data_IF_895297617945
#
_entry.id   IF_895297617945
#
_cell.length_a   1.000
_cell.length_b   1.000
_cell.length_c   1.000
_cell.angle_alpha   90.00
_cell.angle_beta   90.00
_cell.angle_gamma   90.00
#
_symmetry.space_group_name_H-M   'P 1'
#
loop_
_entity.id
_entity.type
_entity.pdbx_description
1 polymer ?
#
# COMPACT_ATOMS: atom_id res chain seq x y z
N UNK A 1 4.60 9.11 14.70
CA UNK A 1 6.02 7.93 14.39
C UNK A 1 6.31 8.43 12.51
N UNK A 2 5.10 8.32 11.61
CA UNK A 2 5.19 8.88 9.91
C UNK A 2 4.83 9.88 9.43
N UNK A 3 3.44 10.85 10.49
CA UNK A 3 3.01 12.31 10.85
C UNK A 3 3.78 13.12 11.34
N UNK A 4 4.64 12.50 12.31
CA UNK A 4 5.72 13.32 12.74
C UNK A 4 6.86 13.71 12.22
N UNK A 5 7.55 12.13 10.94
CA UNK A 5 8.04 12.40 10.15
C UNK A 5 7.99 13.35 9.07
N UNK A 6 6.60 13.52 8.22
CA UNK A 6 6.30 14.12 7.62
C UNK A 6 6.42 15.56 8.08
N UNK A 7 6.04 16.18 9.29
CA UNK A 7 6.10 17.61 9.72
C UNK A 7 7.69 17.97 10.03
N UNK A 8 8.53 17.25 9.90
CA UNK A 8 10.02 17.52 10.12
C UNK A 8 10.60 17.94 8.57
N UNK A 9 9.97 17.23 7.70
CA UNK A 9 10.73 17.53 5.79
C UNK A 9 9.79 18.56 5.82
N UNK A 10 8.67 18.69 5.76
CA UNK A 10 7.96 19.64 5.65
C UNK A 10 6.68 20.35 6.32
N UNK A 11 7.02 21.51 6.96
CA UNK A 11 6.97 22.44 7.71
C UNK A 11 5.31 23.14 7.28
N UNK A 12 4.80 23.00 6.16
CA UNK A 12 3.16 23.15 5.95
C UNK A 12 2.28 22.19 6.50
N UNK A 13 2.74 21.27 6.93
CA UNK A 13 1.97 20.47 7.47
C UNK A 13 2.17 20.23 8.95
N UNK A 14 2.51 21.28 9.57
CA UNK A 14 2.71 21.34 11.01
C UNK A 14 1.63 21.59 11.67
N UNK A 15 0.46 21.99 11.37
CA UNK A 15 -0.86 22.26 11.73
C UNK A 15 -1.98 20.89 11.36
N UNK A 16 -1.44 19.92 10.24
CA UNK A 16 -2.38 18.62 9.87
C UNK A 16 -2.35 17.91 11.01
N UNK A 17 -3.71 17.64 11.62
CA UNK A 17 -3.81 16.63 12.24
C UNK A 17 -3.87 15.17 12.23
N UNK A 18 -3.97 13.95 12.83
CA UNK A 18 -3.77 12.83 12.13
C UNK A 18 -5.22 12.05 12.17
N UNK A 19 -6.41 13.13 12.02
CA UNK A 19 -8.16 13.09 11.95
C UNK A 19 -7.96 13.18 10.25
N UNK A 20 -7.06 14.08 9.87
CA UNK A 20 -7.22 14.77 8.51
C UNK A 20 -6.00 13.50 7.68
N UNK A 21 -5.20 12.96 7.96
CA UNK A 21 -4.37 12.45 7.42
C UNK A 21 -5.16 10.57 7.56
N UNK A 22 -5.50 10.47 8.40
CA UNK A 22 -6.13 8.76 8.65
C UNK A 22 -7.69 9.21 9.18
N UNK A 23 -8.94 9.37 7.80
CA UNK A 23 -10.03 9.67 8.33
C UNK A 23 -11.11 8.29 8.89
N UNK A 24 -10.62 7.87 9.08
CA UNK A 24 -10.93 6.57 9.70
C UNK A 24 -10.50 5.96 10.48
N UNK A 25 -10.74 6.07 11.61
CA UNK A 25 -9.64 5.05 12.82
C UNK A 25 -10.57 4.08 13.72
N UNK A 26 -10.18 3.24 13.58
CA UNK A 26 -11.22 1.99 15.01
C UNK A 26 -10.18 1.02 15.43
N UNK A 27 -10.65 1.18 16.99
CA UNK A 27 -10.02 0.37 18.00
C UNK A 27 -9.84 -1.18 17.61
N UNK A 28 -10.94 -1.85 16.86
CA UNK A 28 -10.78 -3.22 16.50
C UNK A 28 -9.76 -3.90 15.65
N UNK A 29 -8.62 -4.26 15.96
CA UNK A 29 -7.47 -4.62 14.73
C UNK A 29 -8.35 -5.67 13.85
N UNK A 30 -9.14 -5.30 12.97
CA UNK A 30 -9.61 -5.99 11.90
C UNK A 30 -9.78 -5.41 10.90
N UNK A 31 -10.10 -6.07 9.35
CA UNK A 31 -10.75 -5.51 8.31
C UNK A 31 -11.22 -4.32 8.72
N UNK A 32 -11.43 -3.11 7.66
CA UNK A 32 -12.23 -2.10 7.96
C UNK A 32 -13.79 -1.97 8.26
N UNK A 33 -14.69 -3.07 7.21
CA UNK A 33 -15.61 -3.53 7.12
C UNK A 33 -15.83 -4.19 8.78
N UNK A 34 -15.27 -5.12 9.02
CA UNK A 34 -15.25 -5.70 10.24
C UNK A 34 -15.10 -4.66 11.98
N UNK A 35 -13.99 -3.87 11.82
CA UNK A 35 -14.26 -2.90 12.95
C UNK A 35 -15.02 -1.19 12.75
N UNK A 36 -15.55 -1.31 11.60
CA UNK A 36 -16.26 -0.68 11.03
C UNK A 36 -17.89 -0.48 12.16
N UNK A 37 -18.28 -1.72 12.78
CA UNK A 37 -19.25 -2.34 12.98
C UNK A 37 -20.54 -1.73 12.35
N UNK A 38 -21.12 -0.73 13.18
CA UNK A 38 -22.51 -0.19 12.29
C UNK A 38 -22.16 1.17 11.31
N UNK A 39 -20.85 1.42 11.68
CA UNK A 39 -20.72 2.65 10.87
C UNK A 39 -20.48 2.44 9.47
N UNK A 40 -20.51 3.25 8.25
CA UNK A 40 -20.27 3.09 6.98
C UNK A 40 -19.29 3.99 6.62
N UNK A 41 -18.55 3.41 6.26
CA UNK A 41 -16.90 4.30 5.54
C UNK A 41 -17.71 4.96 4.13
N UNK A 42 -17.18 6.24 4.49
CA UNK A 42 -17.81 7.20 3.31
C UNK A 42 -16.23 6.89 2.39
N UNK A 43 -16.52 6.55 0.96
CA UNK A 43 -15.20 6.81 -0.01
C UNK A 43 -14.87 7.83 -0.39
N UNK A 44 -15.85 9.27 -0.59
CA UNK A 44 -16.05 10.70 -0.65
C UNK A 44 -15.09 11.32 0.33
N UNK A 45 -15.24 10.50 1.70
CA UNK A 45 -14.15 11.21 2.94
C UNK A 45 -13.20 11.26 2.78
N UNK A 46 -12.77 9.94 2.50
CA UNK A 46 -11.51 9.28 2.02
C UNK A 46 -10.82 10.01 0.88
N UNK A 47 -11.54 10.41 -0.30
CA UNK A 47 -11.39 11.77 -1.36
C UNK A 47 -10.96 12.80 -0.57
N UNK A 48 -12.04 13.31 -0.03
CA UNK A 48 -11.86 14.96 0.85
C UNK A 48 -10.72 15.37 1.30
N UNK A 49 -10.04 13.54 2.51
CA UNK A 49 -8.90 13.83 2.98
C UNK A 49 -8.13 13.61 2.17
N UNK A 50 -7.45 12.74 1.41
CA UNK A 50 -6.07 13.16 0.35
C UNK A 50 -6.17 14.44 -0.35
N UNK A 51 -7.66 14.72 -0.87
CA UNK A 51 -7.20 15.97 -1.70
C UNK A 51 -7.02 17.24 -0.27
N UNK A 52 -7.36 17.00 0.77
CA UNK A 52 -6.82 18.11 1.53
C UNK A 52 -5.21 18.12 2.02
N UNK A 53 -4.67 16.47 1.93
CA UNK A 53 -3.32 16.56 1.75
C UNK A 53 -2.52 16.95 0.60
N UNK A 54 -3.45 16.80 -0.76
CA UNK A 54 -2.19 17.20 -1.69
C UNK A 54 -2.09 18.61 -1.61
N UNK A 55 -2.74 19.47 -1.23
CA UNK A 55 -2.41 20.45 -1.01
C UNK A 55 -0.97 20.76 -0.47
N UNK A 56 -0.89 20.16 0.16
CA UNK A 56 0.57 20.56 1.24
C UNK A 56 2.03 19.81 0.52
N UNK A 57 1.99 18.72 0.07
CA UNK A 57 2.32 17.75 -0.35
C UNK A 57 2.58 17.19 -2.39
N UNK A 58 3.90 17.65 -3.09
CA UNK A 58 4.47 16.83 -3.82
C UNK A 58 3.69 15.59 -3.94
N UNK A 59 4.32 14.88 -3.55
CA UNK A 59 4.23 13.59 -3.59
C UNK A 59 3.08 13.22 -2.21
N UNK A 60 1.93 12.62 -2.44
CA UNK A 60 1.24 11.86 -1.55
C UNK A 60 1.20 10.13 -1.70
N UNK A 61 1.77 9.58 -0.60
CA UNK A 61 1.55 8.39 -0.24
C UNK A 61 0.44 7.52 0.40
N UNK A 62 -1.26 6.89 -0.26
CA UNK A 62 -1.83 6.35 0.37
C UNK A 62 -1.60 4.84 0.95
N UNK A 63 -1.71 4.74 1.84
CA UNK A 63 -1.53 3.62 2.44
C UNK A 63 -2.69 2.79 2.66
N UNK A 64 -2.53 1.23 1.85
CA UNK A 64 -4.19 0.53 2.26
C UNK A 64 -4.29 -0.11 3.68
N UNK A 65 -5.35 -0.40 3.61
CA UNK A 65 -5.11 -1.50 5.70
C UNK A 65 -5.47 -3.20 4.74
N UNK A 66 -4.54 -3.79 5.28
CA UNK A 66 -4.46 -4.91 4.99
C UNK A 66 -4.11 -5.65 3.82
N UNK A 67 -4.56 -5.69 2.92
CA UNK A 67 -4.78 -6.09 1.41
C UNK A 67 -5.55 -6.07 0.15
N UNK A 68 -5.85 -6.36 -0.70
CA UNK A 68 -6.26 -6.03 -1.64
C UNK A 68 -7.58 -6.81 -2.46
N UNK A 69 -8.15 -7.53 -1.11
CA UNK A 69 -9.28 -8.21 -1.07
C UNK A 69 -9.67 -7.51 0.32
N UNK A 70 -8.84 -6.84 1.02
CA UNK A 70 -9.78 -7.31 2.17
C UNK A 70 -11.18 -5.89 1.85
N UNK A 71 -12.26 -6.22 2.64
CA UNK A 71 -13.19 -5.55 2.72
C UNK A 71 -13.57 -4.11 3.33
N UNK A 72 -13.62 -3.27 2.52
CA UNK A 72 -13.73 -1.96 3.28
C UNK A 72 -15.55 -2.09 3.81
N UNK A 73 -16.19 -2.14 2.58
CA UNK A 73 -17.73 -2.32 2.65
C UNK A 73 -18.32 -3.60 2.28
N UNK A 74 -19.30 -4.10 1.95
CA UNK A 74 -19.95 -5.19 1.73
C UNK A 74 -19.34 -6.12 0.73
N UNK A 75 -19.64 -5.18 -0.64
CA UNK A 75 -19.12 -5.18 -1.89
C UNK A 75 -18.32 -4.33 -2.25
N UNK A 76 -17.20 -3.69 -1.53
CA UNK A 76 -16.03 -2.89 -1.73
C UNK A 76 -15.03 -3.11 -1.47
N UNK A 77 -13.87 -3.70 -2.41
CA UNK A 77 -12.69 -4.13 -1.46
C UNK A 77 -11.36 -2.89 -1.92
N UNK A 78 -10.48 -2.99 -0.63
CA UNK A 78 -9.40 -2.34 -0.89
C UNK A 78 -8.58 -1.81 -2.64
N UNK A 79 -8.92 -3.12 -3.35
CA UNK A 79 -8.69 -3.28 -4.83
C UNK A 79 -9.57 -1.79 -5.53
N UNK A 80 -11.01 -1.56 -5.24
CA UNK A 80 -11.84 -1.20 -6.20
C UNK A 80 -11.37 0.52 -5.42
N UNK A 81 -10.91 0.70 -4.64
CA UNK A 81 -10.39 1.89 -3.83
C UNK A 81 -9.17 2.39 -4.57
N UNK A 82 -8.37 1.66 -4.40
CA UNK A 82 -7.02 1.41 -5.63
C UNK A 82 -7.33 2.28 -6.89
N UNK A 83 -8.27 0.97 -8.10
CA UNK A 83 -8.92 1.61 -8.76
C UNK A 83 -9.42 2.53 -9.47
N UNK A 84 -10.32 3.01 -7.98
CA UNK A 84 -11.19 4.62 -8.60
C UNK A 84 -10.21 5.58 -7.91
N UNK A 85 -8.99 5.61 -6.76
CA UNK A 85 -8.28 6.55 -7.31
C UNK A 85 -7.32 7.04 -8.40
N UNK A 86 -7.36 6.25 -9.10
CA UNK A 86 -6.24 5.67 -10.18
C UNK A 86 -4.72 5.73 -10.04
N UNK A 87 -4.05 5.89 -8.61
CA UNK A 87 -3.08 6.38 -8.81
C UNK A 87 -1.94 5.01 -9.03
N UNK A 88 -0.87 5.64 -8.89
CA UNK A 88 0.52 4.48 -9.53
C UNK A 88 0.55 4.11 -8.12
N UNK A 89 0.63 2.27 -8.08
CA UNK A 89 0.44 1.70 -7.15
C UNK A 89 1.96 0.80 -7.08
N UNK A 90 2.26 0.46 -5.77
CA UNK A 90 3.01 -0.39 -5.16
C UNK A 90 2.38 -1.93 -3.90
N UNK A 91 2.74 -2.60 -5.29
CA UNK A 91 2.81 -4.05 -4.50
C UNK A 91 3.88 -4.22 -3.77
N UNK A 92 3.57 -4.48 -2.43
CA UNK A 92 4.52 -4.95 -1.49
C UNK A 92 4.45 -6.44 -0.79
N UNK A 93 5.21 -6.89 -1.56
CA UNK A 93 5.51 -8.75 -1.24
C UNK A 93 5.93 -8.64 0.26
N UNK A 94 5.83 -9.56 1.32
CA UNK A 94 6.32 -10.35 2.34
C UNK A 94 7.05 -11.41 2.04
N UNK A 95 8.54 -11.62 3.07
CA UNK A 95 9.66 -12.73 2.15
C UNK A 95 9.40 -13.73 3.10
N UNK A 96 7.93 -14.28 3.91
CA UNK A 96 8.01 -15.43 4.37
C UNK A 96 7.51 -16.20 3.38
N UNK A 97 7.65 -18.14 4.10
CA UNK A 97 7.23 -19.23 3.15
C UNK A 97 5.94 -18.89 2.81
N UNK A 98 5.38 -19.32 1.89
CA UNK A 98 4.17 -18.81 1.16
C UNK A 98 3.90 -17.63 0.19
N UNK A 99 4.76 -16.35 0.51
CA UNK A 99 4.64 -15.52 -0.27
C UNK A 99 4.77 -15.72 -2.09
N UNK A 100 5.02 -16.90 -2.11
CA UNK A 100 5.08 -16.78 -3.69
C UNK A 100 3.85 -16.74 -3.99
N UNK A 101 2.89 -17.47 -3.34
CA UNK A 101 1.51 -17.48 -4.01
C UNK A 101 1.12 -16.51 -3.75
N UNK A 102 0.66 -15.85 -2.39
CA UNK A 102 0.35 -14.55 -2.21
C UNK A 102 0.89 -13.36 -3.09
N UNK A 103 2.20 -13.28 -3.88
CA UNK A 103 2.73 -12.26 -4.80
C UNK A 103 2.59 -12.78 -5.90
N UNK A 104 1.77 -13.91 -6.44
CA UNK A 104 1.58 -14.53 -7.95
C UNK A 104 0.09 -14.00 -7.59
N UNK A 105 -0.98 -14.26 -6.70
CA UNK A 105 -2.42 -13.75 -6.52
C UNK A 105 -2.62 -12.23 -6.65
N UNK A 106 -1.65 -11.47 -6.04
CA UNK A 106 -1.85 -10.27 -5.44
C UNK A 106 -1.63 -9.55 -7.23
N UNK A 107 -0.43 -10.05 -7.88
CA UNK A 107 0.02 -9.24 -9.56
C UNK A 107 -1.56 -9.65 -9.92
N UNK A 108 -2.31 -11.25 -9.88
CA UNK A 108 -2.72 -11.38 -11.04
C UNK A 108 -4.31 -10.56 -10.95
N UNK A 109 -4.56 -9.96 -9.63
CA UNK A 109 -5.57 -9.50 -9.34
C UNK A 109 -5.47 -7.71 -9.25
N UNK A 110 -4.12 -7.33 -9.38
CA UNK A 110 -3.96 -6.59 -10.03
C UNK A 110 -4.03 -5.98 -11.46
N UNK A 111 -3.40 -7.03 -12.32
CA UNK A 111 -3.65 -7.18 -13.57
C UNK A 111 -4.83 -7.43 -14.18
N UNK A 112 -5.30 -8.12 -13.89
CA UNK A 112 -6.95 -8.31 -14.10
C UNK A 112 -7.90 -6.67 -14.32
N UNK A 113 -7.66 -6.29 -13.00
CA UNK A 113 -8.54 -5.13 -13.20
C UNK A 113 -7.70 -3.69 -13.84
N UNK A 114 -6.92 -4.18 -14.49
CA UNK A 114 -6.22 -3.42 -15.50
C UNK A 114 -5.18 -2.06 -14.20
N UNK A 115 -4.98 -1.94 -13.19
CA UNK A 115 -4.33 -1.04 -12.36
C UNK A 115 -2.49 -1.74 -12.51
N UNK A 116 -2.11 -0.17 -13.06
CA UNK A 116 -0.87 -0.03 -13.36
C UNK A 116 -0.15 0.08 -11.73
N UNK A 117 0.71 -0.70 -11.67
CA UNK A 117 1.53 -1.28 -10.07
C UNK A 117 3.34 -1.91 -11.00
N UNK A 118 4.16 -1.52 -9.40
CA UNK A 118 5.42 -1.98 -9.38
C UNK A 118 5.03 -2.73 -8.45
N UNK A 119 6.07 -4.02 -8.34
CA UNK A 119 5.93 -4.83 -7.04
C UNK A 119 7.46 -4.78 -6.67
N UNK A 120 7.75 -5.14 -5.50
CA UNK A 120 8.91 -5.23 -4.66
C UNK A 120 8.51 -6.37 -3.20
N UNK A 121 10.09 -6.46 -2.91
CA UNK A 121 9.57 -7.51 -1.37
C UNK A 121 10.11 -6.59 -0.17
N UNK A 122 9.54 -6.84 0.74
CA UNK A 122 9.62 -6.38 2.27
C UNK A 122 10.46 -7.27 2.81
N UNK A 123 12.00 -7.62 2.73
CA UNK A 123 12.52 -8.69 3.23
C UNK A 123 13.09 -8.21 4.48
N UNK A 124 12.00 -8.80 5.79
CA UNK A 124 12.18 -8.64 6.70
C UNK A 124 12.13 -10.36 7.65
N UNK A 125 11.18 -11.25 7.84
CA UNK A 125 11.02 -12.49 8.97
C UNK A 125 11.96 -13.29 8.53
N UNK A 126 11.98 -13.51 7.34
CA UNK A 126 12.80 -15.10 6.82
C UNK A 126 14.07 -14.77 6.11
N UNK A 127 14.44 -13.56 6.61
CA UNK A 127 15.71 -13.27 5.42
C UNK A 127 16.87 -13.62 5.29
N UNK A 128 17.01 -14.47 6.74
CA UNK A 128 18.64 -15.79 6.10
C UNK A 128 17.46 -17.13 5.39
N UNK A 129 16.66 -17.05 5.01
CA UNK A 129 16.18 -18.56 4.49
C UNK A 129 15.44 -18.14 3.03
N UNK A 130 14.91 -16.45 2.46
CA UNK A 130 14.24 -16.21 1.78
C UNK A 130 15.44 -16.31 0.46
N UNK A 131 17.09 -16.32 0.16
CA UNK A 131 17.73 -16.70 -0.79
C UNK A 131 17.07 -18.61 -1.02
N UNK A 132 16.95 -19.37 -0.40
CA UNK A 132 16.98 -20.57 -0.61
C UNK A 132 15.67 -20.93 -0.81
N UNK A 133 14.20 -20.64 -0.41
CA UNK A 133 13.69 -21.12 -0.37
C UNK A 133 12.48 -20.12 -1.38
N UNK A 134 12.78 -19.17 -1.72
CA UNK A 134 11.75 -17.85 -2.18
C UNK A 134 12.27 -17.30 -3.63
N UNK A 135 13.44 -16.99 -3.19
CA UNK A 135 14.56 -16.09 -4.21
C UNK A 135 14.39 -16.86 -5.34
N UNK A 136 14.93 -18.24 -5.64
CA UNK A 136 15.37 -18.73 -6.78
C UNK A 136 14.33 -19.00 -7.97
N UNK A 137 12.84 -19.19 -6.86
CA UNK A 137 11.75 -18.99 -8.37
C UNK A 137 11.27 -17.63 -8.83
N UNK A 138 11.67 -16.61 -7.76
CA UNK A 138 11.35 -15.14 -8.29
C UNK A 138 11.89 -14.82 -9.69
N UNK A 139 13.48 -15.36 -9.06
CA UNK A 139 14.78 -14.93 -10.40
C UNK A 139 13.92 -15.82 -11.68
N UNK A 140 13.85 -17.29 -11.82
CA UNK A 140 13.39 -17.84 -12.71
C UNK A 140 12.36 -16.79 -13.29
N UNK A 141 11.10 -16.83 -12.74
CA UNK A 141 9.91 -16.44 -13.15
C UNK A 141 9.78 -14.94 -13.60
N UNK A 142 10.65 -13.73 -13.02
CA UNK A 142 10.05 -12.22 -12.73
C UNK A 142 11.21 -12.23 -13.47
N UNK A 143 12.83 -12.88 -13.41
CA UNK A 143 14.01 -12.31 -14.03
C UNK A 143 14.81 -11.44 -12.91
N UNK A 144 14.07 -10.73 -12.22
CA UNK A 144 14.27 -10.09 -10.85
C UNK A 144 14.08 -9.95 -9.66
N UNK A 145 14.47 -9.54 -9.03
CA UNK A 145 13.89 -9.54 -6.88
C UNK A 145 14.04 -8.56 -6.77
N UNK A 146 13.26 -7.24 -6.79
CA UNK A 146 13.02 -6.10 -6.76
C UNK A 146 13.03 -6.08 -4.97
N UNK A 147 13.87 -5.97 -4.20
CA UNK A 147 14.69 -6.04 -2.56
C UNK A 147 14.06 -4.51 -2.21
N UNK A 148 12.70 -4.25 -1.56
CA UNK A 148 12.79 -2.41 -0.98
C UNK A 148 13.86 -1.96 -0.68
N UNK A 149 14.38 -2.85 0.60
CA UNK A 149 15.43 -2.17 1.06
C UNK A 149 17.17 -1.85 0.36
N UNK A 150 17.01 -2.45 -0.58
CA UNK A 150 18.08 -2.23 -1.68
C UNK A 150 17.63 -1.12 -2.53
N UNK A 151 16.65 -1.26 -3.05
CA UNK A 151 16.20 -0.58 -4.56
C UNK A 151 15.41 0.65 -3.88
N UNK A 152 15.15 0.88 -2.77
CA UNK A 152 13.87 2.13 -2.68
C UNK A 152 13.96 3.72 -3.21
N UNK A 153 14.85 3.36 -3.27
CA UNK A 153 15.66 5.10 -4.94
C UNK A 153 14.76 4.55 -5.78
N UNK A 154 15.37 4.00 -6.57
CA UNK A 154 14.87 3.61 -8.26
C UNK A 154 12.85 3.10 -7.95
N UNK A 155 12.62 2.32 -7.15
CA UNK A 155 11.08 2.42 -6.55
C UNK A 155 10.60 3.63 -6.72
N UNK A 156 11.34 4.06 -5.66
CA UNK A 156 10.32 5.85 -5.62
C UNK A 156 10.69 6.50 -7.13
N UNK A 157 11.69 6.06 -7.84
CA UNK A 157 11.46 6.98 -8.96
C UNK A 157 10.87 6.54 -10.42
N UNK A 158 10.57 5.28 -10.51
CA UNK A 158 10.05 4.17 -10.91
C UNK A 158 8.43 4.60 -11.17
N UNK A 159 7.73 5.22 -9.43
CA UNK A 159 6.57 5.33 -9.16
C UNK A 159 6.59 7.23 -9.63
N UNK A 160 7.75 7.91 -9.36
CA UNK A 160 7.29 9.31 -9.30
C UNK A 160 7.08 10.01 -10.61
N UNK A 161 8.36 9.61 -11.66
CA UNK A 161 9.09 10.10 -12.43
C UNK A 161 8.69 9.29 -13.39
N UNK A 162 7.81 9.32 -14.73
CA UNK A 162 7.81 8.94 -16.10
C UNK A 162 7.25 10.37 -17.16
#
# INVERSE_FOLDING_TARGET
>A
ALLEECRKYNPMMSNVSIDEVVPYQFQLPASPYVAKGRETISIDKIRESIHNIEQFCDIVIVEGAGGLLVPIERNYFMIDLIQELGYRTLLVAPSNLGSINDTLLSIDKLSQRGIDFHWTINLYRDMDTFPEITQPFYLDHFGEVPIFQNSSLEIAKKLIYR
#
